data_IF_016202864999
#
_entry.id   IF_016202864999
#
_cell.length_a   1.000
_cell.length_b   1.000
_cell.length_c   1.000
_cell.angle_alpha   90.00
_cell.angle_beta   90.00
_cell.angle_gamma   90.00
#
_symmetry.space_group_name_H-M   'P 1'
#
loop_
_entity.id
_entity.type
_entity.pdbx_description
1 polymer ?
#
# COMPACT_ATOMS: atom_id res chain seq x y z
N UNK A 1 23.25 -23.38 -1.64
CA UNK A 1 22.07 -22.81 -2.46
C UNK A 1 21.96 -20.93 -2.43
N UNK A 2 23.03 -20.40 -3.44
CA UNK A 2 23.08 -18.77 -3.45
C UNK A 2 21.68 -17.95 -3.78
N UNK A 3 21.91 -16.99 -2.73
CA UNK A 3 20.25 -16.25 -2.87
C UNK A 3 19.76 -15.35 -4.12
N UNK A 4 19.85 -16.21 -5.14
CA UNK A 4 19.31 -15.34 -6.86
C UNK A 4 19.08 -13.88 -7.03
N UNK A 5 19.94 -13.32 -7.80
CA UNK A 5 19.51 -12.09 -8.02
C UNK A 5 17.69 -12.03 -7.94
N UNK A 6 17.67 -11.00 -6.87
CA UNK A 6 15.67 -10.57 -6.93
C UNK A 6 15.45 -10.05 -7.82
N UNK A 7 15.76 -9.55 -8.94
CA UNK A 7 15.01 -9.07 -9.98
C UNK A 7 15.00 -10.22 -11.06
N UNK A 8 15.56 -11.24 -11.20
CA UNK A 8 15.43 -12.89 -11.94
C UNK A 8 13.67 -13.67 -11.26
N UNK A 9 13.97 -13.10 -9.62
CA UNK A 9 13.20 -13.72 -8.69
C UNK A 9 11.24 -12.63 -9.21
N UNK A 10 11.88 -12.21 -9.17
CA UNK A 10 10.68 -10.84 -9.28
C UNK A 10 9.76 -11.47 -10.78
N UNK A 11 10.68 -11.64 -11.55
CA UNK A 11 10.17 -12.42 -13.34
C UNK A 11 9.23 -13.55 -13.22
N UNK A 12 9.79 -14.34 -12.00
CA UNK A 12 9.32 -15.85 -12.05
C UNK A 12 8.08 -15.26 -10.97
N UNK A 13 8.01 -14.82 -10.36
CA UNK A 13 6.57 -14.53 -9.44
C UNK A 13 5.67 -14.12 -10.23
N UNK A 14 5.80 -13.08 -11.41
CA UNK A 14 5.09 -12.54 -12.13
C UNK A 14 4.99 -13.70 -12.92
N UNK A 15 5.31 -14.60 -13.39
CA UNK A 15 4.81 -15.31 -14.73
C UNK A 15 4.03 -16.51 -14.10
N UNK A 16 4.53 -16.70 -12.20
CA UNK A 16 3.08 -17.64 -11.62
C UNK A 16 2.28 -17.15 -11.42
N UNK A 17 2.09 -16.02 -10.94
CA UNK A 17 0.88 -15.21 -10.03
C UNK A 17 0.15 -13.99 -10.47
N UNK A 18 0.78 -13.35 -11.72
CA UNK A 18 0.06 -12.29 -11.99
C UNK A 18 0.09 -11.88 -13.58
N UNK A 19 -0.16 -13.57 -14.14
CA UNK A 19 -0.59 -14.28 -15.35
C UNK A 19 -1.75 -13.26 -16.25
N UNK A 20 -2.78 -13.36 -15.36
CA UNK A 20 -3.90 -12.92 -16.00
C UNK A 20 -4.31 -11.50 -15.21
N UNK A 21 -5.93 -11.15 -15.45
CA UNK A 21 -6.77 -10.03 -15.01
C UNK A 21 -7.52 -10.79 -13.56
N UNK A 22 -6.86 -11.51 -13.57
CA UNK A 22 -7.88 -12.06 -12.31
C UNK A 22 -7.20 -12.05 -10.48
N UNK A 23 -7.60 -11.97 -9.29
CA UNK A 23 -7.21 -12.41 -8.49
C UNK A 23 -6.91 -13.91 -8.45
N UNK A 24 -6.16 -13.94 -7.70
CA UNK A 24 -5.70 -15.35 -6.61
C UNK A 24 -7.09 -16.21 -5.60
N UNK A 25 -7.29 -17.36 -5.41
CA UNK A 25 -7.82 -17.65 -4.74
C UNK A 25 -9.36 -18.31 -5.18
N UNK A 26 -10.20 -19.28 -3.91
CA UNK A 26 -11.55 -19.51 -4.92
C UNK A 26 -12.34 -19.14 -5.65
N UNK A 27 -12.56 -17.82 -5.33
CA UNK A 27 -12.89 -16.82 -5.81
C UNK A 27 -12.45 -16.13 -6.26
N UNK A 28 -12.81 -15.71 -7.86
CA UNK A 28 -11.94 -15.00 -8.73
C UNK A 28 -12.27 -13.34 -8.49
N UNK A 29 -11.27 -12.30 -8.47
CA UNK A 29 -11.89 -10.74 -8.75
C UNK A 29 -11.49 -10.21 -10.18
N UNK A 30 -12.14 -9.73 -10.81
CA UNK A 30 -11.78 -9.63 -12.19
C UNK A 30 -10.55 -8.13 -11.95
N UNK A 31 -9.48 -7.68 -12.38
CA UNK A 31 -8.52 -6.96 -11.75
C UNK A 31 -8.31 -6.17 -13.30
N UNK A 32 -8.44 -4.52 -13.10
CA UNK A 32 -7.83 -3.66 -14.19
C UNK A 32 -6.32 -3.77 -13.75
N UNK A 33 -5.26 -4.49 -14.67
CA UNK A 33 -3.93 -3.89 -13.97
C UNK A 33 -3.58 -3.19 -15.19
N UNK A 34 -2.28 -1.91 -14.47
CA UNK A 34 -1.56 -1.41 -15.25
C UNK A 34 -0.80 -1.35 -16.28
N UNK A 35 -0.42 -3.00 -16.25
CA UNK A 35 0.06 -3.77 -17.49
C UNK A 35 -0.30 -3.78 -18.72
N UNK A 36 -2.19 -3.10 -18.59
CA UNK A 36 -2.43 -2.96 -19.57
C UNK A 36 -2.21 -2.09 -21.23
N UNK A 37 -1.47 -0.95 -20.18
CA UNK A 37 -1.07 -0.22 -21.03
C UNK A 37 0.52 -0.29 -21.43
N UNK A 38 0.92 0.20 -22.61
CA UNK A 38 2.38 -0.59 -22.90
C UNK A 38 3.41 -0.04 -22.50
N UNK A 39 3.54 0.99 -21.82
CA UNK A 39 4.38 1.93 -21.72
C UNK A 39 4.67 1.29 -20.01
N UNK A 40 3.79 0.65 -19.26
CA UNK A 40 3.90 -0.14 -17.86
C UNK A 40 3.73 -1.26 -17.98
N UNK A 41 3.87 -2.38 -19.15
CA UNK A 41 3.72 -3.78 -19.10
C UNK A 41 4.20 -4.76 -18.14
N UNK A 42 5.24 -4.09 -17.75
CA UNK A 42 6.44 -4.85 -16.23
C UNK A 42 5.25 -5.01 -15.30
N UNK A 43 4.53 -3.97 -15.21
CA UNK A 43 4.10 -3.71 -13.44
C UNK A 43 3.05 -4.29 -13.06
N UNK A 44 2.48 -5.74 -13.31
CA UNK A 44 1.61 -6.51 -12.88
C UNK A 44 1.43 -5.98 -11.83
N UNK A 45 2.07 -6.20 -10.66
CA UNK A 45 1.76 -6.43 -9.46
C UNK A 45 0.74 -4.69 -9.02
N UNK A 46 0.68 -4.26 -9.69
CA UNK A 46 -0.56 -2.58 -10.06
C UNK A 46 -2.11 -3.26 -10.42
N UNK A 47 -2.79 -2.91 -9.61
CA UNK A 47 -4.08 -3.80 -10.03
C UNK A 47 -4.82 -2.65 -9.17
N UNK A 48 -6.20 -3.02 -9.93
CA UNK A 48 -7.61 -1.65 -9.10
C UNK A 48 -8.95 -2.89 -9.67
N UNK A 49 -9.69 -2.16 -8.58
CA UNK A 49 -11.07 -2.73 -9.15
C UNK A 49 -11.99 -2.72 -7.90
N UNK A 50 -13.11 -2.39 -8.52
CA UNK A 50 -14.49 -1.61 -7.82
C UNK A 50 -15.25 -3.22 -6.84
N UNK A 51 -15.80 -2.49 -5.40
CA UNK A 51 -16.56 -3.67 -4.81
C UNK A 51 -17.29 -2.82 -3.78
N UNK A 52 -18.85 -2.94 -3.56
CA UNK A 52 -19.29 -2.70 -2.85
C UNK A 52 -19.41 -1.09 -2.58
N UNK A 53 -18.90 -0.12 -3.95
CA UNK A 53 -19.14 1.66 -3.51
C UNK A 53 -17.58 1.78 -3.44
N UNK A 54 -16.62 0.90 -2.88
CA UNK A 54 -15.31 1.75 -2.96
C UNK A 54 -14.18 0.96 -4.16
N UNK A 55 -13.48 2.09 -4.21
CA UNK A 55 -12.12 1.58 -5.04
C UNK A 55 -11.29 0.63 -3.97
N UNK A 56 -10.82 -0.18 -4.86
CA UNK A 56 -9.64 -1.04 -4.31
C UNK A 56 -8.34 -0.79 -5.37
N UNK A 57 -6.97 -0.67 -4.66
CA UNK A 57 -5.83 -0.37 -5.55
C UNK A 57 -4.91 -0.66 -4.77
N UNK A 58 -3.90 -1.63 -5.60
CA UNK A 58 -2.95 -2.50 -5.31
C UNK A 58 -0.99 -1.79 -5.72
N UNK A 59 -0.41 -1.03 -4.96
CA UNK A 59 1.05 -0.67 -5.71
C UNK A 59 2.35 -1.28 -5.24
N UNK A 60 3.17 -1.76 -6.22
CA UNK A 60 3.69 -2.47 -6.27
C UNK A 60 5.50 -1.70 -5.22
N UNK A 61 5.35 -1.70 -3.90
CA UNK A 61 5.96 -0.62 -3.35
C UNK A 61 6.41 -1.52 -2.07
N UNK A 62 7.81 -1.91 -1.91
CA UNK A 62 7.92 -2.97 -1.26
C UNK A 62 9.36 -2.40 -0.38
N UNK A 63 9.14 -3.15 0.93
CA UNK A 63 10.37 -2.92 1.82
C UNK A 63 11.75 -3.30 1.20
N UNK A 64 13.03 -2.98 1.82
CA UNK A 64 13.13 -1.79 2.84
C UNK A 64 13.62 -0.32 1.59
N UNK A 65 12.94 0.57 1.80
CA UNK A 65 13.31 1.98 0.83
C UNK A 65 12.89 1.73 -0.32
N UNK A 66 11.91 0.97 -0.38
CA UNK A 66 11.85 0.75 -2.18
C UNK A 66 12.86 0.08 -2.70
N UNK A 67 14.10 -0.24 -2.54
CA UNK A 67 15.00 -1.45 -3.09
C UNK A 67 16.44 0.72 -3.14
N UNK A 68 15.69 1.62 -2.78
CA UNK A 68 16.80 2.50 -3.41
C UNK A 68 18.04 2.35 -2.14
N UNK A 69 19.10 2.89 -2.58
CA UNK A 69 20.34 2.77 -2.32
C UNK A 69 21.11 1.67 -2.31
N UNK A 70 20.96 0.40 -2.69
CA UNK A 70 20.87 -0.73 -2.23
C UNK A 70 21.93 -1.08 -4.35
N UNK A 71 22.01 -0.70 -5.25
CA UNK A 71 22.50 -0.99 -6.18
C UNK A 71 22.29 -0.11 -7.12
N UNK A 72 23.33 -0.14 -8.21
CA UNK A 72 22.79 1.14 -9.18
C UNK A 72 21.63 0.37 -10.17
N UNK A 73 22.03 -0.88 -10.53
CA UNK A 73 20.35 -1.37 -11.01
C UNK A 73 19.42 -1.54 -10.26
N UNK A 74 19.01 -1.72 -8.73
CA UNK A 74 18.29 -1.53 -7.93
C UNK A 74 17.60 -0.02 -7.64
N UNK A 75 18.64 1.19 -7.76
CA UNK A 75 18.37 2.42 -7.91
C UNK A 75 17.88 2.81 -9.55
N UNK A 76 18.20 2.29 -10.33
CA UNK A 76 17.52 2.27 -11.61
C UNK A 76 16.19 1.79 -11.56
N UNK A 77 16.02 0.63 -10.94
CA UNK A 77 14.36 -0.20 -11.34
C UNK A 77 13.41 0.28 -10.42
N UNK A 78 14.02 0.62 -9.10
CA UNK A 78 13.43 1.83 -8.07
C UNK A 78 12.78 2.77 -9.11
N UNK A 79 13.68 3.96 -9.24
CA UNK A 79 12.90 5.13 -10.45
C UNK A 79 11.93 4.81 -11.09
N UNK A 80 12.11 3.40 -11.92
CA UNK A 80 11.32 3.19 -13.12
C UNK A 80 9.67 2.92 -12.19
N UNK A 81 9.64 1.77 -11.43
CA UNK A 81 8.75 1.04 -10.27
C UNK A 81 7.69 2.90 -9.90
N UNK A 82 8.98 2.88 -9.30
CA UNK A 82 8.18 5.16 -8.46
C UNK A 82 6.96 5.45 -9.25
N UNK A 83 8.20 5.54 -11.12
CA UNK A 83 7.25 6.43 -11.58
C UNK A 83 5.77 5.74 -12.41
N UNK A 84 6.10 4.19 -12.15
CA UNK A 84 4.62 3.49 -12.74
C UNK A 84 3.53 3.93 -11.30
N UNK A 85 4.54 3.49 -10.43
CA UNK A 85 3.25 3.91 -8.72
C UNK A 85 2.53 5.25 -9.32
N UNK A 86 3.56 6.04 -9.32
CA UNK A 86 2.90 7.89 -8.78
C UNK A 86 1.92 7.89 -10.19
N UNK A 87 1.59 7.39 -11.42
CA UNK A 87 1.04 7.47 -12.42
C UNK A 87 -0.03 6.73 -11.88
N UNK A 88 0.11 5.11 -11.58
CA UNK A 88 -1.04 4.50 -11.28
C UNK A 88 -2.20 5.14 -10.28
N UNK A 89 -1.08 5.65 -8.98
CA UNK A 89 -2.13 5.85 -8.15
C UNK A 89 -3.06 7.22 -8.22
N UNK A 90 -2.63 8.42 -9.17
CA UNK A 90 -3.03 9.17 -9.83
C UNK A 90 -4.39 9.08 -10.49
N UNK A 91 -4.43 7.30 -11.46
CA UNK A 91 -5.61 7.13 -12.38
C UNK A 91 -6.43 6.43 -11.51
N UNK A 92 -6.00 5.67 -10.32
CA UNK A 92 -6.78 5.35 -9.15
C UNK A 92 -7.49 6.19 -8.36
N UNK A 93 -6.91 7.44 -7.88
CA UNK A 93 -7.72 8.46 -7.27
C UNK A 93 -8.75 9.29 -8.04
N UNK A 94 -8.55 9.32 -9.99
CA UNK A 94 -9.37 9.76 -10.63
C UNK A 94 -10.30 8.92 -10.65
N UNK A 95 -10.01 7.62 -11.42
CA UNK A 95 -11.00 6.69 -11.37
C UNK A 95 -11.76 6.30 -9.75
N UNK A 96 -11.64 6.51 -8.90
CA UNK A 96 -12.33 7.04 -7.44
C UNK A 96 -13.25 8.19 -7.61
N UNK A 97 -13.31 9.46 -7.82
CA UNK A 97 -13.90 10.73 -8.50
C UNK A 97 -14.93 9.84 -9.02
N UNK A 98 -14.47 9.67 -10.50
CA UNK A 98 -15.43 9.58 -11.53
C UNK A 98 -16.39 8.64 -11.13
N UNK A 99 -16.34 7.48 -10.65
CA UNK A 99 -17.19 6.45 -10.23
C UNK A 99 -17.71 6.82 -8.69
N UNK A 100 -17.16 7.85 -8.33
CA UNK A 100 -18.28 8.54 -7.34
C UNK A 100 -18.24 7.60 -6.17
N UNK A 101 -16.62 6.92 -5.86
CA UNK A 101 -16.64 6.22 -4.79
C UNK A 101 -16.71 6.36 -3.12
N UNK A 102 -17.09 5.53 -2.42
CA UNK A 102 -17.21 5.95 -0.99
C UNK A 102 -16.19 6.15 0.07
N UNK A 103 -15.19 5.37 -0.68
CA UNK A 103 -14.05 5.16 -0.17
C UNK A 103 -12.39 4.95 -1.30
N UNK A 104 -11.31 5.12 -0.42
CA UNK A 104 -10.24 4.36 -1.75
C UNK A 104 -9.12 3.26 -0.52
N UNK A 105 -9.25 2.07 -1.09
CA UNK A 105 -8.59 1.63 0.09
C UNK A 105 -7.07 1.14 -0.77
N UNK A 106 -5.85 1.52 -0.70
CA UNK A 106 -4.19 1.10 -0.78
C UNK A 106 -4.04 0.16 -0.47
N UNK A 107 -3.31 -1.06 -0.78
CA UNK A 107 -2.70 -1.90 -0.59
C UNK A 107 -1.15 -2.03 -1.08
N UNK A 108 -0.21 -2.24 -0.56
CA UNK A 108 0.99 -2.20 -0.37
C UNK A 108 2.02 -2.89 0.53
N UNK A 109 2.89 -3.43 0.47
CA UNK A 109 4.30 -3.96 1.38
C UNK A 109 4.71 -3.15 2.41
N UNK A 110 5.24 -1.86 2.02
CA UNK A 110 6.15 -1.66 2.99
C UNK A 110 5.51 -0.52 3.56
N UNK A 111 6.04 -0.37 5.02
CA UNK A 111 6.14 1.32 5.71
C UNK A 111 6.50 2.47 4.83
N UNK A 112 5.71 3.18 4.64
CA UNK A 112 6.33 4.48 4.21
C UNK A 112 5.80 5.31 5.42
N UNK A 113 6.35 5.17 6.77
CA UNK A 113 5.79 5.81 7.87
C UNK A 113 7.18 5.75 8.95
N UNK A 114 8.46 4.98 8.80
CA UNK A 114 8.88 4.34 9.57
C UNK A 114 9.41 5.45 10.69
N UNK A 115 9.68 6.60 10.85
CA UNK A 115 9.63 7.87 11.33
C UNK A 115 8.54 7.78 12.50
N UNK A 116 6.95 7.51 12.19
CA UNK A 116 6.43 7.38 12.57
C UNK A 116 6.01 6.77 14.50
N UNK A 117 5.56 7.83 15.67
CA UNK A 117 5.59 7.67 16.97
C UNK A 117 4.36 7.01 16.75
N UNK A 118 4.34 5.69 17.56
CA UNK A 118 4.99 5.32 18.82
C UNK A 118 6.11 4.27 18.39
N UNK A 119 6.16 3.61 17.69
CA UNK A 119 7.16 2.51 17.13
C UNK A 119 7.57 2.64 15.97
N UNK A 120 8.25 4.10 15.89
CA UNK A 120 9.57 4.41 14.77
C UNK A 120 10.70 3.19 14.61
N UNK A 121 10.08 2.97 13.63
CA UNK A 121 11.87 1.86 12.92
C UNK A 121 12.37 2.95 12.65
N UNK A 122 14.05 3.09 11.44
CA UNK A 122 15.38 3.61 11.31
C UNK A 122 14.71 4.36 9.83
N UNK A 123 14.30 5.61 9.73
CA UNK A 123 14.16 5.81 8.31
C UNK A 123 15.69 6.15 7.53
N UNK A 124 15.46 5.65 6.40
CA UNK A 124 16.71 5.46 5.45
C UNK A 124 16.84 6.95 4.85
N UNK A 125 17.32 7.69 4.22
CA UNK A 125 18.04 8.75 3.47
C UNK A 125 19.23 8.77 2.60
N UNK A 126 18.47 9.04 1.48
CA UNK A 126 17.53 9.53 0.69
C UNK A 126 16.08 8.63 0.91
N UNK A 127 14.93 9.35 1.22
CA UNK A 127 13.92 8.25 1.31
C UNK A 127 13.54 8.06 0.05
N UNK A 128 13.04 6.81 -0.35
CA UNK A 128 12.59 5.98 -1.51
C UNK A 128 10.97 6.30 -1.89
N UNK A 129 10.37 7.03 -0.68
CA UNK A 129 9.26 7.10 -0.90
C UNK A 129 8.84 8.64 -0.50
N UNK A 130 9.54 9.59 -0.51
CA UNK A 130 9.25 10.88 -0.67
C UNK A 130 8.16 11.62 -1.19
N UNK A 131 8.28 11.20 -2.81
CA UNK A 131 7.28 11.73 -3.90
C UNK A 131 6.00 11.01 -3.77
N UNK A 132 6.10 9.29 -3.12
CA UNK A 132 4.42 9.42 -3.04
C UNK A 132 3.70 9.09 -1.98
N UNK A 133 4.57 9.74 -0.75
CA UNK A 133 4.30 10.39 0.22
C UNK A 133 3.18 11.85 0.26
N UNK A 134 3.85 12.54 -0.51
CA UNK A 134 3.48 13.98 -1.18
C UNK A 134 2.65 14.01 -2.38
N UNK A 135 2.49 12.71 -3.26
CA UNK A 135 1.38 12.56 -4.16
C UNK A 135 -0.02 12.08 -2.92
N UNK A 136 0.33 11.37 -2.40
CA UNK A 136 -0.74 10.63 -1.68
C UNK A 136 -1.65 11.64 -0.38
N UNK A 137 -0.67 12.49 0.12
CA UNK A 137 -0.95 13.77 0.39
C UNK A 137 -1.93 14.56 0.04
N UNK A 138 -1.84 14.87 -1.33
CA UNK A 138 -2.28 15.92 -2.64
C UNK A 138 -3.40 15.13 -3.00
N UNK A 139 -3.50 13.82 -3.33
CA UNK A 139 -4.90 13.28 -3.72
C UNK A 139 -5.68 12.71 -2.79
N UNK A 140 -5.32 12.71 -1.56
CA UNK A 140 -6.15 12.65 -0.11
C UNK A 140 -6.67 13.78 0.30
N UNK A 141 -5.86 14.32 0.20
CA UNK A 141 -6.82 16.05 0.28
C UNK A 141 -7.52 16.37 -0.76
N UNK A 142 -7.33 15.96 -1.63
CA UNK A 142 -8.71 16.22 -2.90
C UNK A 142 -9.77 15.55 -3.11
N UNK A 143 -9.78 14.33 -2.71
CA UNK A 143 -10.58 13.12 -2.57
C UNK A 143 -11.47 13.55 -1.65
N UNK A 144 -11.66 13.61 -0.38
CA UNK A 144 -12.11 13.95 0.85
C UNK A 144 -12.68 13.27 1.63
N UNK A 145 -13.09 11.96 1.01
CA UNK A 145 -13.84 10.70 0.98
C UNK A 145 -13.00 9.61 1.71
N UNK A 146 -12.64 8.81 2.76
CA UNK A 146 -12.26 8.05 3.46
C UNK A 146 -11.27 7.02 2.12
N UNK A 147 -9.35 7.69 2.91
CA UNK A 147 -8.77 6.56 2.38
C UNK A 147 -7.81 6.05 3.26
N UNK A 148 -7.67 4.51 3.30
CA UNK A 148 -7.16 3.64 3.96
C UNK A 148 -5.60 2.98 2.88
N UNK A 149 -4.51 3.39 3.88
CA UNK A 149 -3.32 2.69 3.33
C UNK A 149 -3.42 1.58 4.46
N UNK A 150 -3.01 0.32 3.35
CA UNK A 150 -2.79 -0.80 4.49
C UNK A 150 -1.49 -1.60 3.68
N UNK A 151 -0.61 -1.94 4.36
CA UNK A 151 0.90 -2.54 4.68
C UNK A 151 1.11 -3.66 5.90
N UNK A 152 2.28 -4.14 5.64
CA UNK A 152 3.07 -5.01 6.60
C UNK A 152 3.98 -5.07 7.19
N UNK A 153 4.74 -4.43 6.31
CA UNK A 153 6.50 -4.20 6.93
C UNK A 153 7.34 -4.48 8.26
N UNK A 154 6.35 -3.83 9.11
CA UNK A 154 6.95 -3.71 10.41
C UNK A 154 6.08 -5.04 11.42
N UNK A 155 5.83 -5.60 11.21
CA UNK A 155 5.41 -6.87 11.19
C UNK A 155 4.58 -6.55 12.79
N UNK A 156 4.28 -5.44 13.08
CA UNK A 156 3.23 -5.34 14.57
C UNK A 156 1.44 -4.68 13.34
N UNK A 157 0.57 -4.99 14.42
CA UNK A 157 -0.74 -4.73 14.30
C UNK A 157 -0.88 -3.23 14.73
N UNK A 158 -1.09 -2.26 14.17
CA UNK A 158 -1.81 -1.04 14.32
C UNK A 158 -2.78 -0.05 12.98
N UNK A 159 -3.55 0.19 13.76
CA UNK A 159 -4.39 1.27 13.24
C UNK A 159 -4.19 3.30 13.66
N UNK A 160 -3.60 3.46 12.99
CA UNK A 160 -3.21 5.18 13.00
C UNK A 160 -3.38 6.04 12.05
N UNK A 161 -3.03 7.19 11.94
CA UNK A 161 -3.00 8.09 11.27
C UNK A 161 -1.91 9.25 10.68
N UNK A 162 -0.62 8.90 10.05
CA UNK A 162 0.98 9.22 10.08
C UNK A 162 0.96 10.76 8.87
N UNK A 163 -0.16 10.57 7.87
CA UNK A 163 -0.25 11.29 7.04
C UNK A 163 -0.63 13.10 7.51
N UNK A 164 0.01 13.88 7.42
CA UNK A 164 -0.23 15.17 7.54
C UNK A 164 0.13 15.95 6.07
N UNK A 165 -0.36 17.46 6.24
CA UNK A 165 -0.22 18.25 5.23
C UNK A 165 1.64 18.81 5.68
N UNK A 166 2.03 19.10 3.96
CA UNK A 166 2.92 20.04 4.34
C UNK A 166 3.02 21.13 5.17
N UNK A 167 3.94 21.02 5.93
CA UNK A 167 4.00 22.30 6.65
C UNK A 167 5.20 23.26 6.04
N UNK A 168 5.04 24.99 6.20
CA UNK A 168 6.41 25.44 5.99
C UNK A 168 7.51 25.35 7.11
N UNK A 169 8.49 25.64 6.71
CA UNK A 169 10.32 25.75 7.38
C UNK A 169 9.79 26.47 8.52
N UNK A 170 10.03 26.24 10.02
CA UNK A 170 9.63 26.89 11.28
C UNK A 170 8.09 26.83 11.61
N UNK A 171 7.08 26.61 10.90
CA UNK A 171 5.56 26.62 11.00
C UNK A 171 5.58 25.08 12.28
N UNK A 172 4.46 25.25 13.06
CA UNK A 172 3.71 24.28 13.82
C UNK A 172 3.36 22.98 13.23
N UNK A 173 3.69 21.89 13.85
CA UNK A 173 3.42 20.85 12.87
C UNK A 173 1.99 20.58 13.13
N UNK A 174 1.33 20.14 11.99
CA UNK A 174 -0.12 20.32 11.59
C UNK A 174 -0.44 18.71 11.61
N UNK A 175 -1.97 19.34 12.56
CA UNK A 175 -2.65 17.71 12.42
C UNK A 175 -2.87 16.64 11.34
N UNK A 176 -2.87 15.26 11.93
CA UNK A 176 -2.87 14.18 10.55
C UNK A 176 -4.37 14.67 9.63
N UNK A 177 -4.15 14.42 8.54
CA UNK A 177 -5.22 14.17 7.78
C UNK A 177 -6.76 13.42 7.97
N UNK A 178 -7.89 14.11 8.50
CA UNK A 178 -9.14 13.50 8.86
C UNK A 178 -9.49 11.96 8.38
N UNK A 179 -9.49 12.45 6.98
CA UNK A 179 -10.24 11.28 5.98
C UNK A 179 -8.93 10.27 6.00
N UNK A 180 -7.47 10.42 6.07
CA UNK A 180 -6.60 9.48 6.21
C UNK A 180 -6.52 8.56 7.14
N UNK A 181 -6.56 7.00 6.98
CA UNK A 181 -6.12 6.12 7.99
C UNK A 181 -4.83 5.16 6.84
N UNK A 182 -3.71 4.54 8.18
CA UNK A 182 -2.97 3.70 8.23
C UNK A 182 -3.11 2.21 8.36
N UNK A 183 -3.41 1.39 7.96
CA UNK A 183 -3.82 -0.21 8.89
C UNK A 183 -2.31 -0.69 8.51
N UNK A 184 -1.79 -1.43 9.49
CA UNK A 184 -0.72 -2.87 9.44
C UNK A 184 -0.99 -3.60 9.87
N UNK A 185 -1.16 -4.67 9.15
CA UNK A 185 -1.53 -5.90 9.21
C UNK A 185 -0.55 -6.98 10.57
N UNK A 186 -1.02 -7.79 11.13
CA UNK A 186 0.20 -8.80 11.44
C UNK A 186 1.20 -9.25 10.40
N UNK A 187 2.41 -9.48 11.15
CA UNK A 187 3.30 -10.06 10.62
C UNK A 187 4.24 -10.84 11.16
N UNK A 188 5.67 -11.20 11.27
CA UNK A 188 6.14 -12.38 12.13
C UNK A 188 6.17 -11.52 13.33
N UNK A 189 6.29 -11.98 14.52
CA UNK A 189 5.94 -14.11 14.45
C UNK A 189 4.25 -14.39 14.68
N UNK A 190 3.23 -13.33 14.99
CA UNK A 190 2.14 -13.32 15.29
C UNK A 190 1.33 -14.06 14.10
N UNK A 191 1.44 -13.38 12.69
CA UNK A 191 0.60 -13.89 11.28
C UNK A 191 -1.25 -14.40 11.78
N UNK A 192 -1.24 -13.33 12.18
CA UNK A 192 -3.01 -12.81 12.49
C UNK A 192 -3.29 -12.31 10.95
N UNK A 193 -4.53 -12.05 11.02
CA UNK A 193 -5.34 -10.90 9.94
C UNK A 193 -6.23 -10.06 10.43
N UNK A 194 -6.66 -9.21 9.42
CA UNK A 194 -7.54 -8.22 9.50
C UNK A 194 -9.07 -8.88 8.87
N UNK A 195 -10.20 -8.73 9.81
CA UNK A 195 -11.60 -8.80 8.87
C UNK A 195 -11.80 -7.43 8.87
N UNK A 196 -12.19 -6.95 7.53
CA UNK A 196 -12.58 -5.46 6.89
C UNK A 196 -13.61 -6.06 6.75
N UNK A 197 -14.71 -5.16 7.10
CA UNK A 197 -16.08 -4.73 6.62
C UNK A 197 -16.40 -3.28 5.57
N UNK A 198 -17.27 -3.22 5.18
CA UNK A 198 -17.25 -2.21 4.20
C UNK A 198 -18.89 -2.03 4.11
N UNK A 199 -19.01 -0.72 4.86
CA UNK A 199 -20.86 0.04 5.15
C UNK A 199 -20.84 1.24 4.65
N UNK A 200 -21.19 1.61 3.43
CA UNK A 200 -21.46 2.72 2.80
C UNK A 200 -22.48 3.72 3.79
N UNK A 201 -23.23 3.35 5.05
CA UNK A 201 -23.41 4.55 5.66
C UNK A 201 -23.36 4.59 6.78
N UNK A 202 -21.73 4.24 7.42
CA UNK A 202 -20.80 4.64 7.83
C UNK A 202 -19.93 5.55 7.53
N UNK A 203 -19.67 6.40 8.10
CA UNK A 203 -18.63 7.76 7.74
C UNK A 203 -17.14 7.22 7.38
N UNK A 204 -16.97 6.56 8.13
CA UNK A 204 -15.97 5.81 8.14
C UNK A 204 -15.26 4.54 6.79
N UNK A 205 -16.46 4.37 6.70
CA UNK A 205 -16.25 3.16 5.43
C UNK A 205 -15.65 1.79 5.98
N UNK A 206 -14.84 1.89 6.73
CA UNK A 206 -14.26 0.70 6.97
C UNK A 206 -14.24 0.15 8.40
N UNK A 207 -14.63 -0.76 8.87
CA UNK A 207 -14.54 -1.47 10.02
C UNK A 207 -13.14 -2.69 10.46
N UNK A 208 -12.33 -2.38 10.84
CA UNK A 208 -10.99 -3.40 11.00
C UNK A 208 -11.24 -3.98 12.29
N UNK A 209 -11.52 -5.48 12.11
CA UNK A 209 -11.25 -6.28 13.37
C UNK A 209 -10.47 -7.28 13.04
N UNK A 210 -9.40 -7.38 14.30
CA UNK A 210 -8.71 -8.61 14.51
C UNK A 210 -9.21 -10.00 14.63
N UNK A 211 -8.60 -10.86 13.72
CA UNK A 211 -9.12 -12.19 13.92
C UNK A 211 -7.64 -12.99 14.19
N UNK A 212 -7.78 -13.62 15.26
CA UNK A 212 -6.42 -14.20 16.01
C UNK A 212 -6.65 -15.58 15.29
N UNK A 213 -5.31 -15.77 14.87
CA UNK A 213 -4.92 -17.74 14.92
C UNK A 213 -4.59 -18.46 15.70
N UNK A 214 -5.71 -19.56 16.21
CA UNK A 214 -5.51 -20.19 17.38
C UNK A 214 -4.02 -21.08 17.32
N UNK A 215 -3.92 -21.57 16.28
CA UNK A 215 -2.52 -22.53 16.06
C UNK A 215 -1.08 -21.05 16.34
N UNK A 216 -1.26 -20.36 16.00
CA UNK A 216 -0.09 -19.37 16.16
C UNK A 216 -0.13 -18.97 17.70
N UNK A 217 -0.91 -19.64 18.65
CA UNK A 217 -0.65 -18.90 19.97
C UNK A 217 -0.09 -20.08 21.00
N UNK A 218 1.46 -19.34 21.56
CA UNK A 218 2.02 -20.21 22.60
C UNK A 218 0.80 -20.46 23.62
N UNK A 219 0.93 -22.03 24.31
CA UNK A 219 -0.02 -22.73 24.82
C UNK A 219 0.27 -21.86 26.43
N UNK A 220 -1.06 -21.14 26.87
CA UNK A 220 -0.42 -20.71 28.27
C UNK A 220 -0.01 -22.08 29.55
N UNK A 221 0.65 -22.31 29.80
CA UNK A 221 1.15 -22.98 31.05
C UNK A 221 -0.47 -22.60 32.21
#
# INVERSE_FOLDING_TARGET
>A
MQGHDPLNRLKGLRAQFFEDEQSLGRRKIPLLRQSRDAEFATYRENARWDQGGVTFVTLHVVGSNDGLGRSEEGDKEHADRKHANIIWLRQAFAHAKSSKSRAIMILQQANMYPESTPFPGKPMKPSGFTELRELLEQEATAFRDPVVLVHGDSHYFRIDNPLRKSAPPGGRVPPSLENFRRVETFGTPNHHWLHVTVDLNDPNVFTFRPRMVRANFIKRQ
#
